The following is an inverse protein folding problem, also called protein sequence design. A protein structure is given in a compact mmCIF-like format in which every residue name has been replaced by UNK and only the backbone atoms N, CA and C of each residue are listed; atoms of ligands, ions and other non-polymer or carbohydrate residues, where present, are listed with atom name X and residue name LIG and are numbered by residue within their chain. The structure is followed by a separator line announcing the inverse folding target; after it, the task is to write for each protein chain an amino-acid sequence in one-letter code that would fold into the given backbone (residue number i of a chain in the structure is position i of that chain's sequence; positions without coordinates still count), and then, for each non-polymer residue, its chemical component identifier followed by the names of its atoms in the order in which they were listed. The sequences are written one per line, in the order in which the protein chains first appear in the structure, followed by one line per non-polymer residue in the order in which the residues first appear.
data_IF_585933043802
#
_entry.id   IF_585933043802
#
_cell.length_a   1.000
_cell.length_b   1.000
_cell.length_c   1.000
_cell.angle_alpha   90.00
_cell.angle_beta   90.00
_cell.angle_gamma   90.00
#
_symmetry.space_group_name_H-M   'P 1'
#
loop_
_entity.id
_entity.type
_entity.pdbx_description
1 polymer ?
#
# COMPACT_ATOMS: atom_id res chain seq x y z
N UNK A 1 29.11 -9.21 0.89
CA UNK A 1 27.89 -9.06 -0.18
C UNK A 1 27.86 -10.50 -1.21
N UNK A 2 26.77 -11.17 -1.07
CA UNK A 2 26.16 -12.21 -1.71
C UNK A 2 25.77 -12.54 -3.11
N UNK A 3 25.90 -13.03 -3.83
CA UNK A 3 25.33 -13.75 -5.57
C UNK A 3 23.71 -13.30 -5.06
N UNK A 4 22.89 -13.55 -4.42
CA UNK A 4 21.52 -13.50 -4.05
C UNK A 4 21.39 -11.56 -3.85
N UNK A 5 22.18 -10.93 -3.48
CA UNK A 5 21.78 -9.65 -3.15
C UNK A 5 21.86 -9.00 -4.32
N UNK A 6 22.93 -9.30 -5.37
CA UNK A 6 23.25 -8.67 -6.95
C UNK A 6 22.17 -9.15 -7.42
N UNK A 7 21.50 -10.51 -7.42
CA UNK A 7 20.56 -11.19 -8.47
C UNK A 7 19.32 -10.35 -7.96
N UNK A 8 18.66 -10.32 -6.97
CA UNK A 8 17.96 -9.46 -6.02
C UNK A 8 18.05 -8.08 -6.95
N UNK A 9 18.82 -6.91 -6.54
CA UNK A 9 18.81 -5.80 -6.87
C UNK A 9 18.70 -5.69 -8.23
N UNK A 10 19.31 -6.31 -9.01
CA UNK A 10 19.31 -6.65 -10.56
C UNK A 10 18.02 -6.73 -11.02
N UNK A 11 17.12 -7.36 -10.73
CA UNK A 11 15.57 -7.49 -11.14
C UNK A 11 14.71 -7.29 -9.84
N UNK A 12 14.98 -5.89 -9.40
CA UNK A 12 14.42 -5.43 -8.81
C UNK A 12 14.24 -3.74 -9.44
N UNK A 13 15.60 -3.50 -9.86
CA UNK A 13 15.52 -2.62 -11.44
C UNK A 13 15.27 -2.71 -12.30
N UNK A 14 14.97 -3.95 -13.12
CA UNK A 14 14.66 -4.42 -13.85
C UNK A 14 13.16 -4.06 -14.10
N UNK A 15 12.48 -4.38 -13.06
CA UNK A 15 10.91 -4.72 -12.32
C UNK A 15 10.76 -2.92 -12.94
N UNK A 16 11.22 -2.30 -11.60
CA UNK A 16 10.85 -0.80 -11.62
C UNK A 16 10.61 -0.24 -13.17
N UNK A 17 12.17 -0.59 -13.92
CA UNK A 17 11.95 -0.10 -15.38
C UNK A 17 11.22 -0.03 -16.14
N UNK A 18 10.13 -1.36 -15.88
CA UNK A 18 8.88 -1.56 -16.40
C UNK A 18 7.76 -1.35 -16.17
N UNK A 19 7.61 -0.29 -15.38
CA UNK A 19 6.67 0.32 -14.87
C UNK A 19 6.06 0.93 -15.93
N UNK A 20 4.67 0.96 -15.95
CA UNK A 20 3.34 1.65 -17.01
C UNK A 20 3.87 3.16 -16.64
N UNK A 21 4.18 3.48 -15.90
CA UNK A 21 4.66 5.21 -15.47
C UNK A 21 3.97 5.99 -15.58
N UNK A 22 3.70 7.06 -15.79
CA UNK A 22 3.08 8.28 -15.26
C UNK A 22 2.07 8.46 -16.60
N UNK A 23 2.79 8.33 -17.96
CA UNK A 23 2.55 8.60 -19.11
C UNK A 23 1.79 7.81 -19.93
N UNK A 24 1.12 6.68 -19.22
CA UNK A 24 0.15 5.34 -19.55
C UNK A 24 -0.67 5.53 -18.85
N UNK A 25 -0.41 6.09 -17.75
CA UNK A 25 -1.56 5.97 -16.69
C UNK A 25 -2.60 7.08 -17.03
N UNK A 26 -1.69 8.43 -17.68
CA UNK A 26 -2.76 9.70 -18.16
C UNK A 26 -3.30 9.07 -19.50
N UNK A 27 -2.79 8.26 -20.43
CA UNK A 27 -3.49 7.76 -21.61
C UNK A 27 -4.68 6.83 -20.95
N UNK A 28 -4.53 6.27 -20.03
CA UNK A 28 -5.69 5.07 -19.30
C UNK A 28 -6.65 5.80 -18.90
N UNK A 29 -6.48 7.13 -18.11
CA UNK A 29 -7.07 7.58 -17.26
C UNK A 29 -8.18 9.04 -18.62
N UNK A 30 -7.76 9.28 -19.33
CA UNK A 30 -8.50 9.58 -20.53
C UNK A 30 -9.21 9.11 -21.22
N UNK A 31 -9.56 7.87 -21.15
CA UNK A 31 -10.39 6.35 -22.50
C UNK A 31 -11.65 7.19 -21.78
N UNK A 32 -12.26 7.12 -22.78
CA UNK A 32 -14.25 7.31 -22.33
C UNK A 32 -14.78 6.23 -21.91
N UNK A 33 -14.60 5.46 -22.39
CA UNK A 33 -14.64 4.07 -22.02
C UNK A 33 -13.82 2.97 -20.77
N UNK A 34 -13.95 2.31 -20.07
CA UNK A 34 -13.37 1.04 -19.63
C UNK A 34 -12.36 0.20 -20.37
N UNK A 35 -13.23 -0.22 -21.36
CA UNK A 35 -12.67 -0.97 -22.58
C UNK A 35 -11.66 -0.67 -22.99
N UNK A 36 -11.49 0.57 -23.57
CA UNK A 36 -10.61 1.16 -23.92
C UNK A 36 -9.29 1.40 -23.56
N UNK A 37 -9.67 1.18 -22.14
CA UNK A 37 -8.32 1.65 -21.18
C UNK A 37 -7.86 0.51 -20.49
N UNK A 38 -8.54 -0.63 -20.57
CA UNK A 38 -7.91 -1.92 -20.32
C UNK A 38 -6.90 -2.04 -21.25
N UNK A 39 -7.63 -2.01 -22.92
CA UNK A 39 -7.12 -2.48 -23.70
C UNK A 39 -5.36 -2.04 -24.04
N UNK A 40 -5.32 -0.33 -23.54
CA UNK A 40 -3.73 0.25 -23.00
C UNK A 40 -3.25 -0.15 -22.08
N UNK A 41 -3.59 -1.15 -21.25
CA UNK A 41 -2.45 -2.05 -20.50
C UNK A 41 -1.78 -3.16 -21.04
N UNK A 42 -2.20 -3.53 -22.44
CA UNK A 42 -1.69 -4.76 -22.88
C UNK A 42 -0.08 -4.43 -23.17
N UNK A 43 0.39 -3.56 -23.35
CA UNK A 43 1.82 -3.47 -23.49
C UNK A 43 2.76 -2.73 -22.38
N UNK A 44 1.81 -2.97 -21.29
CA UNK A 44 2.63 -3.30 -19.81
C UNK A 44 2.47 -4.17 -19.50
N UNK A 45 3.22 -4.30 -17.91
CA UNK A 45 3.58 -5.66 -17.24
C UNK A 45 1.93 -6.15 -16.65
N UNK A 46 0.73 -5.14 -16.47
CA UNK A 46 -0.34 -5.43 -16.06
C UNK A 46 -1.19 -6.48 -16.90
N UNK A 47 -0.52 -6.66 -18.42
CA UNK A 47 -1.01 -7.59 -19.35
C UNK A 47 -1.31 -8.81 -18.70
N UNK A 48 -0.54 -9.12 -17.49
CA UNK A 48 -0.66 -10.37 -17.20
C UNK A 48 -1.93 -10.96 -16.52
N UNK A 49 -2.49 -10.07 -15.70
CA UNK A 49 -4.05 -10.28 -15.38
C UNK A 49 -4.93 -9.75 -16.08
N UNK A 50 -4.58 -8.18 -16.28
CA UNK A 50 -5.41 -7.48 -17.03
C UNK A 50 -6.11 -7.78 -18.61
N UNK A 51 -7.70 -7.90 -18.59
CA UNK A 51 -7.87 -8.27 -19.95
C UNK A 51 -9.43 -7.65 -20.55
N UNK A 52 -9.31 -7.38 -21.34
CA UNK A 52 -10.49 -6.56 -22.34
C UNK A 52 -11.59 -7.61 -21.63
N UNK A 53 -12.85 -6.73 -21.56
CA UNK A 53 -14.18 -7.51 -21.52
C UNK A 53 -14.42 -7.67 -19.71
N UNK A 54 -13.53 -7.48 -18.97
CA UNK A 54 -13.13 -7.13 -17.61
C UNK A 54 -14.09 -6.02 -16.79
N UNK A 55 -14.93 -6.14 -15.89
CA UNK A 55 -15.21 -5.58 -15.05
C UNK A 55 -14.28 -4.61 -14.63
N UNK A 56 -14.43 -3.22 -13.34
CA UNK A 56 -13.58 -2.10 -13.03
C UNK A 56 -12.97 -3.17 -11.76
N UNK A 57 -13.92 -3.90 -11.21
CA UNK A 57 -13.18 -4.39 -9.80
C UNK A 57 -12.40 -5.88 -10.01
N UNK A 58 -12.84 -6.38 -11.53
CA UNK A 58 -11.70 -7.70 -11.60
C UNK A 58 -10.84 -7.14 -12.20
N UNK A 59 -10.46 -6.15 -13.11
CA UNK A 59 -9.70 -5.65 -13.79
C UNK A 59 -8.65 -4.81 -12.45
N UNK A 60 -9.21 -4.31 -11.25
CA UNK A 60 -7.93 -3.33 -10.48
C UNK A 60 -7.79 -4.76 -9.45
N UNK A 61 -8.16 -5.72 -9.17
CA UNK A 61 -8.22 -7.16 -8.54
C UNK A 61 -6.94 -7.48 -9.11
N UNK A 62 -7.29 -7.96 -10.43
CA UNK A 62 -6.08 -8.52 -11.22
C UNK A 62 -4.66 -7.80 -11.73
N UNK A 63 -5.19 -6.23 -11.77
CA UNK A 63 -3.77 -5.53 -11.39
C UNK A 63 -2.91 -5.49 -10.09
N UNK A 64 -3.54 -5.39 -8.85
CA UNK A 64 -2.96 -5.86 -7.62
C UNK A 64 -2.41 -6.77 -7.72
N UNK A 65 -2.93 -8.10 -7.98
CA UNK A 65 -2.39 -9.26 -8.61
C UNK A 65 -1.10 -9.59 -9.18
N UNK A 66 -0.99 -8.26 -10.10
CA UNK A 66 0.38 -8.63 -10.65
C UNK A 66 1.33 -7.74 -9.80
N UNK A 67 1.17 -6.95 -9.04
CA UNK A 67 1.79 -6.23 -7.85
C UNK A 67 2.62 -7.30 -7.30
N UNK A 68 1.90 -8.45 -6.55
CA UNK A 68 1.85 -9.22 -5.20
C UNK A 68 2.86 -10.61 -6.29
N UNK A 69 2.18 -10.60 -7.53
CA UNK A 69 3.34 -11.83 -7.98
C UNK A 69 4.97 -11.32 -8.45
N UNK A 70 5.02 -9.55 -8.89
CA UNK A 70 6.27 -9.31 -8.57
C UNK A 70 7.09 -9.04 -7.48
N UNK A 71 6.53 -8.62 -6.30
CA UNK A 71 6.85 -9.01 -5.53
C UNK A 71 7.30 -10.61 -4.71
N UNK A 72 6.13 -11.64 -5.32
CA UNK A 72 6.38 -12.93 -5.31
C UNK A 72 7.76 -13.25 -5.77
N UNK A 73 8.10 -12.83 -7.05
CA UNK A 73 9.11 -13.07 -7.73
C UNK A 73 10.15 -12.32 -7.15
N UNK A 74 10.33 -11.58 -6.96
CA UNK A 74 11.42 -10.55 -6.32
C UNK A 74 11.88 -11.26 -4.75
N UNK A 75 11.37 -11.69 -4.20
CA UNK A 75 10.88 -12.65 -3.00
C UNK A 75 12.00 -13.76 -3.04
N UNK A 76 11.42 -14.53 -4.30
CA UNK A 76 12.49 -15.85 -4.54
C UNK A 76 13.93 -15.58 -5.12
N UNK A 77 14.50 -14.12 -5.03
CA UNK A 77 15.98 -14.02 -5.92
C UNK A 77 16.26 -13.93 -4.83
N UNK A 78 16.20 -13.13 -3.49
CA UNK A 78 16.72 -12.81 -2.54
C UNK A 78 17.26 -13.44 -1.20
N UNK A 79 17.83 -13.67 0.05
CA UNK A 79 18.50 -14.28 0.72
C UNK A 79 17.04 -14.08 1.94
N UNK A 80 17.38 -15.52 2.41
CA UNK A 80 16.61 -15.15 3.57
C UNK A 80 15.56 -13.73 4.66
N UNK A 81 16.30 -12.70 4.64
CA UNK A 81 16.21 -11.26 5.63
C UNK A 81 15.51 -10.28 4.35
N UNK A 82 16.02 -10.38 3.31
CA UNK A 82 14.79 -9.90 2.31
C UNK A 82 13.53 -10.54 1.64
N UNK A 83 13.58 -11.92 1.37
CA UNK A 83 12.19 -12.46 1.71
C UNK A 83 11.45 -12.17 2.45
N UNK A 84 11.83 -12.34 4.17
CA UNK A 84 10.92 -12.00 4.96
C UNK A 84 10.67 -10.52 4.87
N UNK A 85 11.60 -9.23 4.75
CA UNK A 85 11.40 -8.49 4.31
C UNK A 85 10.10 -7.84 3.27
N UNK A 86 10.14 -8.88 2.21
CA UNK A 86 9.31 -8.86 1.21
C UNK A 86 7.52 -9.19 1.95
N UNK A 87 7.91 -10.62 2.58
CA UNK A 87 6.64 -10.96 3.32
C UNK A 87 5.84 -9.83 4.04
N UNK A 88 6.95 -9.17 4.97
CA UNK A 88 6.10 -8.33 5.68
C UNK A 88 5.51 -6.98 4.31
N UNK A 89 5.93 -6.02 3.37
CA UNK A 89 5.66 -5.63 2.87
C UNK A 89 4.45 -6.60 2.57
N UNK A 90 4.52 -7.99 1.79
CA UNK A 90 3.25 -8.21 1.46
C UNK A 90 1.89 -8.16 2.35
N UNK A 91 2.38 -8.35 3.67
CA UNK A 91 0.91 -7.72 4.50
C UNK A 91 -0.21 -7.07 4.00
N UNK A 92 -0.12 -6.34 3.17
CA UNK A 92 -1.47 -5.55 2.86
C UNK A 92 -2.22 -6.40 1.93
N UNK A 93 -1.95 -7.49 1.54
CA UNK A 93 -2.66 -8.20 0.47
C UNK A 93 -3.63 -9.39 1.23
N UNK A 94 -3.15 -9.87 2.43
CA UNK A 94 -3.74 -10.32 3.92
C UNK A 94 -4.60 -10.01 4.38
N UNK A 95 -4.62 -8.08 4.48
CA UNK A 95 -5.32 -7.79 5.18
C UNK A 95 -6.67 -7.52 4.58
N UNK A 96 -6.02 -7.35 2.89
CA UNK A 96 -6.93 -7.23 1.64
C UNK A 96 -8.08 -8.50 1.58
N UNK A 97 -7.28 -9.65 1.69
CA UNK A 97 -8.41 -10.51 1.86
C UNK A 97 -9.02 -11.11 3.23
N UNK A 98 -8.67 -10.36 4.39
CA UNK A 98 -9.37 -10.51 5.59
C UNK A 98 -10.64 -9.43 4.82
N UNK A 99 -10.56 -8.43 4.76
CA UNK A 99 -11.54 -7.57 4.08
C UNK A 99 -12.41 -8.19 3.04
N UNK A 100 -12.01 -8.63 2.14
CA UNK A 100 -12.83 -9.78 1.23
C UNK A 100 -13.37 -10.99 1.84
N UNK A 101 -12.85 -11.54 2.98
CA UNK A 101 -13.65 -12.71 3.91
C UNK A 101 -14.73 -12.18 4.53
N UNK A 102 -15.02 -11.03 4.78
CA UNK A 102 -16.10 -10.17 5.36
C UNK A 102 -16.71 -9.59 4.56
N UNK A 103 -16.67 -9.04 3.78
CA UNK A 103 -17.42 -8.06 2.44
C UNK A 103 -17.87 -9.40 1.22
N UNK A 104 -17.18 -10.60 0.79
CA UNK A 104 -17.65 -11.21 0.20
C UNK A 104 -17.07 -10.83 -1.67
N UNK A 105 -15.73 -10.64 -1.63
CA UNK A 105 -15.05 -10.10 -2.37
C UNK A 105 -13.41 -11.34 -2.86
N UNK A 106 -13.39 -11.28 -4.40
CA UNK A 106 -12.14 -12.35 -4.56
C UNK A 106 -11.18 -12.10 -4.03
N UNK A 107 -10.27 -13.18 -3.54
CA UNK A 107 -8.90 -13.52 -2.54
C UNK A 107 -7.55 -13.13 -3.46
N UNK A 108 -6.47 -12.42 -2.85
CA UNK A 108 -5.22 -12.46 -3.74
C UNK A 108 -4.60 -14.09 -3.26
N UNK A 109 -3.78 -14.90 -4.19
CA UNK A 109 -3.12 -15.58 -4.23
C UNK A 109 -1.84 -15.40 -3.81
N UNK A 110 -1.85 -15.69 -2.08
CA UNK A 110 -0.54 -15.06 -1.54
C UNK A 110 0.58 -15.79 -1.87
N UNK A 111 0.40 -17.26 -1.81
CA UNK A 111 1.74 -18.03 -2.02
C UNK A 111 2.66 -18.30 -0.38
N UNK A 112 3.94 -18.49 -0.76
CA UNK A 112 4.95 -18.01 0.35
C UNK A 112 4.88 -16.91 1.08
N UNK A 113 4.21 -16.06 0.53
CA UNK A 113 4.17 -14.41 1.39
C UNK A 113 2.79 -14.34 2.25
N UNK A 114 2.40 -15.48 2.42
CA UNK A 114 1.16 -15.68 3.86
C UNK A 114 2.07 -15.64 4.77
N UNK A 115 1.38 -14.85 5.75
CA UNK A 115 1.96 -14.81 7.43
C UNK A 115 0.92 -15.77 7.78
N UNK A 116 -0.61 -15.61 7.70
CA UNK A 116 -1.56 -16.43 8.82
C UNK A 116 -2.70 -16.96 7.78
N UNK A 117 -2.93 -16.79 6.41
CA UNK A 117 -3.77 -16.61 5.66
C UNK A 117 -4.48 -17.68 5.08
N UNK A 118 -3.88 -18.73 5.19
CA UNK A 118 -4.75 -20.46 5.45
C UNK A 118 -5.59 -20.85 6.26
N UNK A 119 -5.10 -19.99 7.64
CA UNK A 119 -5.61 -20.27 9.04
C UNK A 119 -6.78 -19.62 8.86
N UNK A 120 -6.51 -18.11 8.61
CA UNK A 120 -7.55 -17.44 8.46
C UNK A 120 -8.83 -17.15 7.70
N UNK A 121 -8.23 -17.88 6.60
CA UNK A 121 -9.78 -18.18 5.80
C UNK A 121 -10.80 -18.94 5.86
N UNK A 122 -10.06 -20.21 6.65
CA UNK A 122 -11.18 -21.39 7.36
C UNK A 122 -11.15 -21.44 8.38
N UNK A 123 -11.12 -20.05 9.34
CA UNK A 123 -11.54 -19.94 10.62
C UNK A 123 -13.32 -19.87 11.06
N UNK A 124 -13.53 -20.81 12.25
CA UNK A 124 -15.15 -20.02 12.35
C UNK A 124 -14.68 -18.99 13.49
N UNK A 125 -13.94 -18.84 13.46
CA UNK A 125 -14.29 -17.41 14.73
C UNK A 125 -12.85 -16.53 14.09
N UNK A 126 -12.90 -15.44 13.64
CA UNK A 126 -11.84 -15.16 12.48
C UNK A 126 -10.92 -13.95 13.88
N UNK A 127 -11.88 -13.65 14.83
CA UNK A 127 -11.21 -13.21 16.08
C UNK A 127 -10.08 -13.62 16.73
N UNK A 128 -10.83 -14.97 17.00
CA UNK A 128 -9.95 -15.80 17.81
C UNK A 128 -8.44 -16.64 17.20
N UNK A 129 -8.83 -16.67 15.43
CA UNK A 129 -7.55 -16.86 14.67
C UNK A 129 -6.81 -15.62 14.58
N UNK A 130 -7.14 -14.42 14.54
CA UNK A 130 -6.16 -13.27 14.48
C UNK A 130 -5.44 -13.51 15.86
N UNK A 131 -5.80 -13.20 17.27
CA UNK A 131 -5.41 -12.98 18.37
C UNK A 131 -4.31 -14.47 18.56
N UNK A 132 -4.25 -15.29 17.93
CA UNK A 132 -3.47 -16.40 18.08
C UNK A 132 -2.32 -16.37 16.51
N UNK A 133 -2.53 -15.53 15.77
CA UNK A 133 -1.65 -15.24 14.63
C UNK A 133 -0.65 -14.12 15.07
N UNK A 134 0.14 -13.55 14.04
CA UNK A 134 0.98 -12.24 14.54
C UNK A 134 0.33 -11.50 14.61
N UNK A 135 -0.86 -10.92 13.57
CA UNK A 135 -1.70 -10.08 13.63
C UNK A 135 -2.33 -9.53 15.00
N UNK A 136 -2.33 -10.62 15.97
CA UNK A 136 -2.62 -10.23 17.47
C UNK A 136 -4.29 -9.74 17.59
N UNK A 137 -4.80 -9.86 18.73
CA UNK A 137 -6.23 -9.40 19.03
C UNK A 137 -6.62 -8.25 18.24
N UNK A 138 -7.35 -7.97 17.81
CA UNK A 138 -8.82 -7.16 17.01
C UNK A 138 -8.94 -6.28 17.96
N UNK A 139 -9.23 -6.37 19.17
CA UNK A 139 -9.94 -6.23 20.07
C UNK A 139 -11.19 -5.78 20.20
N UNK A 140 -12.21 -5.86 18.53
CA UNK A 140 -13.49 -6.37 18.05
C UNK A 140 -13.76 -7.52 17.43
N UNK A 141 -14.95 -8.01 17.10
CA UNK A 141 -15.35 -8.92 16.54
C UNK A 141 -15.78 -8.26 14.86
N UNK A 142 -15.90 -6.74 15.04
CA UNK A 142 -16.87 -5.83 13.53
C UNK A 142 -15.83 -5.46 12.76
N UNK A 143 -15.62 -5.78 11.57
CA UNK A 143 -15.08 -5.74 10.37
C UNK A 143 -13.70 -4.77 10.27
N UNK A 144 -14.30 -3.53 10.90
CA UNK A 144 -13.32 -1.84 11.16
C UNK A 144 -12.22 -2.26 12.24
N UNK A 145 -12.82 -2.66 13.26
CA UNK A 145 -11.77 -3.14 14.51
C UNK A 145 -10.95 -4.15 14.06
N UNK A 146 -11.14 -4.98 13.08
CA UNK A 146 -10.24 -5.86 12.69
C UNK A 146 -9.73 -5.43 11.64
N UNK A 147 -9.76 -4.16 10.60
CA UNK A 147 -9.10 -3.86 9.84
C UNK A 147 -7.78 -2.80 10.12
N UNK A 148 -8.63 -2.14 11.47
CA UNK A 148 -7.86 -1.16 12.07
C UNK A 148 -6.61 -1.74 12.90
N UNK A 149 -7.25 -2.68 13.08
CA UNK A 149 -5.79 -3.27 13.96
C UNK A 149 -5.04 -4.27 13.28
N UNK A 150 -5.32 -4.44 11.87
CA UNK A 150 -4.60 -5.09 11.34
C UNK A 150 -3.60 -3.94 9.76
N UNK A 151 -3.84 -3.24 9.65
CA UNK A 151 -3.20 -2.10 9.03
C UNK A 151 -2.29 -1.60 10.27
N UNK A 152 -2.94 -1.07 11.97
CA UNK A 152 -1.85 -0.66 12.58
C UNK A 152 -0.81 -1.38 12.93
N UNK A 153 -0.90 -2.38 12.98
CA UNK A 153 0.31 -4.31 13.04
C UNK A 153 0.80 -3.99 12.03
N UNK A 154 0.71 -4.13 10.74
CA UNK A 154 1.51 -4.13 9.54
C UNK A 154 1.93 -2.68 9.65
N UNK A 155 1.59 -1.33 9.86
CA UNK A 155 2.46 -0.11 10.05
C UNK A 155 4.09 -0.34 10.79
N UNK A 156 3.35 -1.45 11.93
CA UNK A 156 4.86 -1.26 13.22
C UNK A 156 5.81 -2.40 12.55
N UNK A 157 5.21 -3.46 11.58
CA UNK A 157 6.23 -4.30 11.08
C UNK A 157 7.12 -3.68 9.97
N UNK A 158 6.25 -2.68 9.32
CA UNK A 158 7.12 -2.40 7.91
C UNK A 158 7.89 -1.21 8.38
N UNK A 159 7.42 -0.16 9.66
CA UNK A 159 8.76 0.24 10.34
C UNK A 159 9.71 -0.32 10.64
N UNK A 160 9.83 -1.56 11.28
CA UNK A 160 10.62 -2.48 11.93
C UNK A 160 11.82 -2.71 10.92
N UNK A 161 11.12 -2.84 9.33
CA UNK A 161 12.30 -3.67 8.14
C UNK A 161 13.74 -2.62 8.50
N UNK A 162 13.06 -1.80 8.06
CA UNK A 162 14.68 -0.39 7.71
C UNK A 162 14.23 0.82 8.53
N UNK A 163 15.54 1.69 8.62
CA UNK A 163 14.81 3.17 8.84
C UNK A 163 14.37 3.67 7.99
N UNK A 164 14.63 3.12 6.72
CA UNK A 164 14.30 4.18 5.68
C UNK A 164 12.57 4.05 5.45
N UNK A 165 12.12 2.38 5.74
CA UNK A 165 10.56 2.43 5.68
C UNK A 165 9.57 3.03 7.17
N UNK A 166 10.40 3.15 7.98
CA UNK A 166 9.87 3.68 9.26
C UNK A 166 9.12 4.97 8.93
N UNK A 167 9.55 6.33 8.45
CA UNK A 167 8.87 7.62 8.00
C UNK A 167 8.14 7.30 6.91
N UNK A 168 7.45 6.63 6.18
CA UNK A 168 6.85 6.06 5.47
C UNK A 168 5.29 5.07 6.07
N UNK A 169 6.03 4.51 7.04
CA UNK A 169 4.80 3.56 8.00
C UNK A 169 4.04 4.58 8.85
N UNK A 170 4.84 5.29 9.78
CA UNK A 170 4.57 6.37 10.85
C UNK A 170 3.33 7.26 10.12
N UNK A 171 4.23 7.89 8.75
CA UNK A 171 2.92 8.72 8.22
C UNK A 171 1.94 7.97 7.63
N UNK A 172 1.46 7.39 7.34
CA UNK A 172 0.88 6.11 6.92
C UNK A 172 -0.18 5.77 8.05
N UNK A 173 0.29 5.71 9.01
CA UNK A 173 -0.93 5.99 10.45
C UNK A 173 -1.13 6.46 10.95
N UNK A 174 -0.07 7.97 10.59
CA UNK A 174 -0.70 8.99 10.78
C UNK A 174 -1.90 9.58 10.00
N UNK A 175 -2.09 9.54 9.00
CA UNK A 175 -3.18 9.75 8.10
C UNK A 175 -4.41 8.25 8.55
N UNK A 176 -4.23 7.11 8.73
CA UNK A 176 -5.34 6.65 9.23
C UNK A 176 -5.88 6.92 10.34
N UNK A 177 -5.06 7.48 11.45
CA UNK A 177 -5.69 8.00 12.64
C UNK A 177 -6.07 9.40 12.68
N UNK A 178 -5.90 10.27 11.58
CA UNK A 178 -6.32 11.26 11.47
C UNK A 178 -7.83 11.49 10.48
N UNK A 179 -7.38 10.09 9.80
CA UNK A 179 -8.91 9.88 8.77
C UNK A 179 -10.19 9.37 9.73
N UNK A 180 -9.65 8.37 10.51
CA UNK A 180 -11.05 7.67 11.77
C UNK A 180 -11.39 9.00 12.48
N UNK A 181 -10.13 9.79 13.19
CA UNK A 181 -10.93 10.58 14.33
C UNK A 181 -11.39 11.61 13.98
N UNK A 182 -10.94 12.38 12.31
CA UNK A 182 -11.24 13.85 12.63
C UNK A 182 -12.02 13.99 11.11
N UNK A 183 -12.71 12.61 10.44
CA UNK A 183 -13.05 12.97 9.33
C UNK A 183 -14.49 12.21 9.22
N UNK A 184 -13.86 11.12 10.12
CA UNK A 184 -15.12 9.65 10.54
C UNK A 184 -15.73 10.00 11.68
N UNK A 185 -15.54 10.73 12.43
CA UNK A 185 -15.42 11.04 13.88
C UNK A 185 -15.76 9.83 14.64
N UNK A 186 -14.91 8.76 14.55
CA UNK A 186 -14.75 6.92 15.03
C UNK A 186 -13.89 7.04 16.27
N UNK A 187 -14.03 6.38 17.14
CA UNK A 187 -12.71 5.74 18.37
C UNK A 187 -11.88 5.38 17.37
N UNK A 188 -10.51 5.21 17.59
CA UNK A 188 -9.64 4.56 17.21
C UNK A 188 -8.79 3.81 18.29
N UNK A 189 -8.56 2.38 18.18
CA UNK A 189 -7.54 1.93 19.00
C UNK A 189 -6.26 2.73 19.11
N UNK A 190 -5.97 2.71 20.94
CA UNK A 190 -4.61 3.86 20.49
C UNK A 190 -2.87 3.13 19.92
N UNK A 191 -2.64 4.29 19.08
CA UNK A 191 -1.81 4.05 18.00
C UNK A 191 -0.42 4.01 19.03
N UNK A 192 0.53 2.99 17.88
CA UNK A 192 1.70 2.73 18.32
C UNK A 192 2.38 3.54 18.86
N UNK A 193 2.85 4.16 19.95
CA UNK A 193 3.48 5.41 20.38
C UNK A 193 5.10 6.15 20.15
N UNK A 194 5.52 4.99 19.56
CA UNK A 194 7.26 4.73 19.41
C UNK A 194 6.49 5.58 17.41
N UNK A 195 4.99 5.32 16.90
CA UNK A 195 5.50 5.88 15.53
C UNK A 195 4.76 7.40 15.42
N UNK A 196 3.39 7.50 16.15
CA UNK A 196 3.19 8.55 15.94
C UNK A 196 2.70 9.26 17.76
N UNK A 197 3.70 9.05 18.50
CA UNK A 197 4.06 9.77 19.42
C UNK A 197 2.96 9.94 20.77
N UNK A 198 2.94 9.90 21.73
CA UNK A 198 2.01 9.65 23.16
C UNK A 198 0.87 10.72 22.83
N UNK A 199 1.59 12.18 22.78
CA UNK A 199 0.84 13.39 22.46
C UNK A 199 -0.44 13.30 22.19
N UNK A 200 -0.42 12.75 20.60
CA UNK A 200 -1.05 12.75 19.85
C UNK A 200 -2.72 12.19 20.51
N UNK A 201 -2.95 10.92 21.22
CA UNK A 201 -4.57 10.78 21.74
C UNK A 201 -4.84 11.80 22.12
N UNK A 202 -4.52 12.99 23.32
CA UNK A 202 -4.77 13.47 23.94
C UNK A 202 -5.82 14.95 22.61
N UNK A 203 -4.87 15.09 21.10
CA UNK A 203 -5.77 16.39 20.23
C UNK A 203 -7.21 15.92 20.18
N UNK A 204 -7.17 17.99 20.36
CA UNK A 204 -9.36 17.68 20.36
C UNK A 204 -9.57 18.10 18.78
N UNK A 205 -8.28 18.53 17.87
CA UNK A 205 -8.71 18.56 16.70
C UNK A 205 -7.29 17.96 15.53
N UNK A 206 -7.80 18.19 13.89
CA UNK A 206 -6.90 17.49 12.85
C UNK A 206 -5.67 18.65 13.29
N UNK A 207 -5.44 19.78 13.75
CA UNK A 207 -4.66 20.59 13.68
C UNK A 207 -3.71 20.30 14.77
N UNK A 208 -4.32 20.44 15.73
CA UNK A 208 -3.35 19.81 17.20
C UNK A 208 -2.80 18.33 16.58
N UNK A 209 -3.44 17.67 16.36
CA UNK A 209 -2.82 16.10 16.01
C UNK A 209 -1.47 16.45 15.19
N UNK A 210 -1.54 17.07 14.24
CA UNK A 210 -0.40 17.57 13.36
C UNK A 210 1.03 18.07 14.21
N UNK A 211 0.45 18.88 14.98
CA UNK A 211 1.55 19.22 15.35
C UNK A 211 2.22 18.66 16.60
N UNK A 212 1.31 17.77 17.07
CA UNK A 212 1.74 16.81 18.33
C UNK A 212 2.34 14.97 17.74
N UNK A 213 2.58 15.18 16.11
CA UNK A 213 3.16 13.91 15.66
C UNK A 213 4.64 14.48 15.77
N UNK A 214 5.37 13.30 15.90
CA UNK A 214 6.69 13.23 16.04
C UNK A 214 7.24 13.65 14.47
N UNK A 215 8.41 14.48 14.09
CA UNK A 215 8.86 14.91 12.68
C UNK A 215 8.94 13.72 11.54
N UNK A 216 9.07 12.36 12.06
CA UNK A 216 9.07 11.31 10.90
C UNK A 216 7.98 11.03 10.61
N UNK A 217 6.38 11.20 11.05
CA UNK A 217 5.28 11.17 11.08
C UNK A 217 4.64 12.26 10.60
N UNK A 218 4.63 13.13 11.10
CA UNK A 218 4.40 14.93 11.04
C UNK A 218 4.23 15.21 9.60
N UNK A 219 5.59 15.06 8.83
CA UNK A 219 5.38 14.93 7.73
C UNK A 219 4.26 15.09 6.35
N UNK A 220 3.57 13.80 6.98
CA UNK A 220 2.24 13.54 6.31
C UNK A 220 1.12 14.08 6.28
N UNK A 221 1.16 14.96 7.60
CA UNK A 221 0.08 16.00 7.69
C UNK A 221 0.50 17.22 7.71
N UNK A 222 1.57 17.47 6.99
CA UNK A 222 1.84 19.01 7.23
C UNK A 222 0.99 20.25 6.20
N UNK A 223 0.95 21.10 6.61
CA UNK A 223 -0.33 22.26 6.10
C UNK A 223 -2.07 21.76 6.27
N UNK A 224 -2.26 20.60 6.76
CA UNK A 224 -3.50 19.71 6.68
C UNK A 224 -4.09 20.47 8.02
N UNK A 225 -5.19 21.25 7.69
CA UNK A 225 -5.77 22.07 8.68
C UNK A 225 -7.40 20.99 9.04
N UNK A 226 -8.01 21.06 8.06
CA UNK A 226 -9.26 20.48 8.14
C UNK A 226 -9.38 19.29 7.36
N UNK A 227 -10.27 17.96 7.95
CA UNK A 227 -10.63 16.99 7.04
C UNK A 227 -10.79 16.40 5.78
N UNK A 228 -11.50 18.13 5.08
CA UNK A 228 -11.76 17.88 3.71
C UNK A 228 -10.37 18.15 2.99
N UNK A 229 -8.75 18.23 3.63
CA UNK A 229 -7.34 18.65 2.58
C UNK A 229 -6.72 16.75 3.08
N UNK A 230 -7.15 16.36 3.69
CA UNK A 230 -6.76 14.77 3.71
C UNK A 230 -6.44 14.04 2.35
N UNK A 231 -7.18 14.15 1.42
CA UNK A 231 -6.94 13.55 0.37
C UNK A 231 -5.74 13.95 -0.47
N UNK A 232 -5.16 15.46 -0.11
CA UNK A 232 -4.13 16.08 -0.51
C UNK A 232 -2.39 15.39 0.29
N UNK A 233 -3.18 15.15 1.47
CA UNK A 233 -2.28 14.59 2.27
C UNK A 233 -1.66 13.55 2.46
N UNK A 234 -3.02 12.51 1.67
CA UNK A 234 -2.41 10.90 1.11
C UNK A 234 -2.03 10.95 0.00
N UNK A 235 -2.24 12.27 -1.12
CA UNK A 235 -1.45 12.24 -2.54
C UNK A 235 0.10 12.48 -2.12
N UNK A 236 0.38 13.50 -1.16
CA UNK A 236 1.83 13.60 -0.73
C UNK A 236 2.58 12.40 -0.03
N UNK A 237 1.91 11.93 0.36
CA UNK A 237 2.36 10.86 1.16
C UNK A 237 2.45 9.61 -0.03
N UNK A 238 1.98 9.03 -1.04
CA UNK A 238 2.62 8.45 -1.63
C UNK A 238 3.19 9.23 -3.03
N UNK A 239 3.24 10.68 -3.17
CA UNK A 239 4.32 11.01 -3.62
C UNK A 239 5.79 10.91 -3.25
N UNK A 240 6.11 11.26 -2.17
CA UNK A 240 6.78 10.80 -1.66
C UNK A 240 7.49 9.38 -1.12
N UNK A 241 6.59 8.19 -0.80
CA UNK A 241 6.78 7.03 -1.11
C UNK A 241 7.57 6.73 -2.62
N UNK A 242 7.11 6.92 -4.01
CA UNK A 242 7.50 7.17 -4.74
C UNK A 242 9.32 7.77 -5.18
N UNK A 243 9.24 9.03 -4.77
CA UNK A 243 10.43 9.46 -4.93
C UNK A 243 11.27 9.45 -3.57
N UNK A 244 11.22 8.69 -2.75
CA UNK A 244 12.36 7.67 -1.84
C UNK A 244 12.59 6.87 -2.29
N UNK A 245 11.68 5.54 -2.77
CA UNK A 245 11.86 4.36 -3.29
C UNK A 245 12.68 4.80 -4.90
N UNK A 246 11.94 6.10 -5.80
CA UNK A 246 13.28 6.07 -6.79
C UNK A 246 14.99 6.48 -6.30
N UNK A 247 14.95 6.77 -5.28
CA UNK A 247 16.40 7.16 -4.46
C UNK A 247 17.23 5.94 -4.12
N UNK A 248 16.05 5.28 -3.32
CA UNK A 248 16.72 4.11 -2.95
C UNK A 248 17.30 2.96 -3.92
N UNK A 249 16.46 3.18 -5.36
CA UNK A 249 16.97 2.37 -6.20
C UNK A 249 17.68 2.53 -7.65
N UNK A 250 18.05 3.72 -7.08
CA UNK A 250 19.72 4.58 -7.87
C UNK A 250 20.70 4.83 -7.27
N UNK A 251 19.97 4.19 -5.99
CA UNK A 251 21.67 3.67 -4.82
C UNK A 251 22.72 2.94 -5.87
N UNK A 252 23.95 3.41 -5.34
CA UNK A 252 24.86 2.10 -5.83
C UNK A 252 24.90 0.88 -4.80
N UNK A 253 24.36 0.56 -3.62
CA UNK A 253 24.26 -0.23 -2.66
C UNK A 253 23.83 -1.62 -3.63
N UNK A 254 24.17 -2.96 -3.32
CA UNK A 254 23.40 -4.41 -3.65
C UNK A 254 23.04 -4.80 -2.18
N UNK A 255 21.84 -4.51 -1.75
CA UNK A 255 21.45 -4.61 0.07
C UNK A 255 19.83 -4.85 -0.14
N UNK A 256 19.30 -4.35 0.76
CA UNK A 256 18.05 -4.63 0.70
C UNK A 256 17.35 -3.30 0.26
N UNK A 257 17.90 -2.00 0.38
CA UNK A 257 17.71 -0.40 0.05
C UNK A 257 17.13 -0.70 -1.06
N UNK A 258 17.97 -1.02 -2.61
CA UNK A 258 17.06 -0.82 -3.57
C UNK A 258 15.93 -1.32 -4.04
N UNK A 259 15.91 -2.81 -2.98
CA UNK A 259 14.57 -3.54 -3.05
C UNK A 259 13.48 -3.16 -2.55
N UNK A 260 13.38 -2.64 -1.48
CA UNK A 260 12.61 -1.69 -1.06
C UNK A 260 11.76 -0.76 -1.34
N UNK A 261 12.85 0.28 -2.39
CA UNK A 261 12.82 1.17 -3.60
C UNK A 261 11.97 0.88 -4.77
N UNK A 262 11.88 -0.23 -5.01
CA UNK A 262 11.16 -1.25 -6.53
C UNK A 262 10.03 -1.50 -5.74
N UNK A 263 9.95 -2.05 -4.48
CA UNK A 263 8.50 -1.95 -4.26
C UNK A 263 7.26 -0.81 -3.92
N UNK A 264 8.41 -0.19 -3.68
CA UNK A 264 7.83 1.19 -3.41
C UNK A 264 6.95 1.87 -4.39
N UNK A 265 8.30 1.79 -5.62
CA UNK A 265 7.96 2.18 -6.98
C UNK A 265 6.64 1.36 -7.61
N UNK A 266 7.11 0.31 -7.78
CA UNK A 266 5.94 -0.81 -8.17
C UNK A 266 4.36 -0.81 -7.61
N UNK A 267 4.04 -0.17 -6.07
CA UNK A 267 3.43 -0.07 -5.41
C UNK A 267 2.78 1.69 -5.73
N UNK A 268 3.13 2.94 -5.97
CA UNK A 268 3.22 3.74 -6.57
C UNK A 268 2.11 4.00 -7.57
N UNK A 269 3.02 3.04 -8.67
CA UNK A 269 2.80 2.62 -10.05
C UNK A 269 1.58 1.95 -10.16
N UNK A 270 1.02 0.69 -9.14
CA UNK A 270 -0.10 0.26 -9.05
C UNK A 270 -1.18 0.94 -8.65
N UNK A 271 -1.02 2.07 -8.03
CA UNK A 271 -2.02 2.47 -7.24
C UNK A 271 -2.63 4.14 -8.46
N UNK A 272 -1.15 4.75 -9.38
CA UNK A 272 -1.49 5.28 -10.30
C UNK A 272 -2.79 4.63 -11.22
N UNK A 273 -1.86 3.49 -11.47
CA UNK A 273 -3.05 2.82 -12.28
C UNK A 273 -4.59 2.22 -12.51
N UNK A 274 -4.62 2.07 -11.22
CA UNK A 274 -5.84 1.80 -10.17
C UNK A 274 -6.78 3.11 -10.48
N UNK A 275 -6.21 3.96 -10.02
CA UNK A 275 -7.04 5.02 -10.19
C UNK A 275 -7.22 5.49 -11.52
N UNK A 276 -6.47 5.25 -12.67
CA UNK A 276 -7.02 5.56 -13.81
C UNK A 276 -7.62 5.00 -14.68
N UNK A 277 -7.87 3.46 -13.94
CA UNK A 277 -9.24 2.49 -14.37
C UNK A 277 -10.34 3.13 -13.79
N UNK A 278 -10.29 3.70 -12.49
CA UNK A 278 -11.46 4.59 -11.99
C UNK A 278 -12.30 6.05 -12.73
N UNK A 279 -11.20 6.57 -13.14
CA UNK A 279 -11.75 7.70 -13.96
C UNK A 279 -11.83 7.53 -15.16
N UNK A 280 -11.54 6.16 -15.91
CA UNK A 280 -11.93 5.93 -17.46
C UNK A 280 -13.36 5.03 -17.47
N UNK A 281 -13.53 4.29 -16.52
CA UNK A 281 -14.84 3.72 -16.07
C UNK A 281 -16.00 4.98 -15.85
N UNK A 282 -15.52 6.22 -15.55
CA UNK A 282 -16.54 7.47 -15.44
C UNK A 282 -16.66 8.48 -16.36
N UNK A 283 -15.97 8.07 -17.44
CA UNK A 283 -15.83 8.88 -18.87
C UNK A 283 -14.97 9.27 -19.34
N UNK A 284 -14.04 9.51 -18.44
CA UNK A 284 -12.52 9.99 -18.75
C UNK A 284 -12.35 11.37 -18.73
N UNK A 285 -12.40 12.18 -18.07
CA UNK A 285 -12.30 13.78 -18.03
C UNK A 285 -11.59 13.95 -16.62
N UNK A 286 -10.37 14.58 -16.52
CA UNK A 286 -9.26 14.67 -15.47
C UNK A 286 -10.08 15.77 -14.68
N UNK A 287 -10.04 15.39 -13.03
CA UNK A 287 -10.69 16.24 -12.31
C UNK A 287 -9.71 16.52 -11.35
N UNK A 288 -9.68 17.79 -10.91
CA UNK A 288 -7.85 18.58 -10.09
C UNK A 288 -7.62 16.92 -9.35
N UNK A 289 -8.83 16.46 -8.57
CA UNK A 289 -7.79 15.11 -7.18
C UNK A 289 -7.07 14.44 -8.04
N UNK A 290 -7.62 13.84 -9.18
CA UNK A 290 -7.57 12.72 -10.06
C UNK A 290 -5.93 13.19 -10.42
N UNK A 291 -5.62 14.71 -11.45
CA UNK A 291 -4.59 14.85 -11.69
C UNK A 291 -3.36 14.92 -10.88
N UNK A 292 -3.70 15.25 -9.37
CA UNK A 292 -2.62 14.92 -8.36
C UNK A 292 -2.16 13.53 -7.85
N UNK A 293 -3.20 12.80 -8.15
CA UNK A 293 -2.46 11.07 -8.31
C UNK A 293 -1.97 10.54 -9.75
N UNK A 294 -1.83 11.16 -10.50
CA UNK A 294 -1.41 10.94 -11.51
C UNK A 294 -0.17 11.64 -12.26
N UNK A 295 0.31 13.34 -11.22
CA UNK A 295 1.96 13.50 -11.49
C UNK A 295 2.67 12.46 -10.91
#
# INVERSE_FOLDING_TARGET
MTAAWVAGTTRARALARRCAGPDVARRVASSPALEGALARLDATPYRRGVRPGQSLVEAQHALLGTLLWQVRVLAGWLPGTGAAALRALAGWFEIANVDALVSGGPFFELGTMATAWSDLRNAPDLRRALAASPWGDPGGDDARSIQLRMRTQWARRVAAISPDTRPWAAGALALLVARERFAEERPVPEPPADLVGRRTVRAGDLAEFGRRLPDHAAWALQGVRHPADLWAAETRWWSRLERDGRALLSGARLDLGPVLGAVAVLAADARRVRAALELASRGGHPREAFDAVMA
#
